data_IF_613159135628
#
_entry.id   IF_613159135628
#
_cell.length_a   1.000
_cell.length_b   1.000
_cell.length_c   1.000
_cell.angle_alpha   90.00
_cell.angle_beta   90.00
_cell.angle_gamma   90.00
#
_symmetry.space_group_name_H-M   'P 1'
#
loop_
_entity.id
_entity.type
_entity.pdbx_description
1 polymer ?
#
# COMPACT_ATOMS: atom_id res chain seq x y z
N UNK A 1 21.59 -1.19 9.89
CA UNK A 1 20.42 -0.33 10.41
C UNK A 1 19.05 -1.18 10.09
N UNK A 2 17.96 -1.39 10.85
CA UNK A 2 16.86 -2.30 10.65
C UNK A 2 16.00 -0.98 9.79
N UNK A 3 15.80 -0.67 8.91
CA UNK A 3 14.69 0.21 8.74
C UNK A 3 13.21 0.18 8.33
N UNK A 4 13.05 0.59 9.78
CA UNK A 4 11.06 0.29 10.48
C UNK A 4 10.41 0.60 9.43
N UNK A 5 9.35 -0.28 8.73
CA UNK A 5 8.74 0.42 7.69
C UNK A 5 7.93 1.06 8.99
N UNK A 6 7.06 2.23 8.32
CA UNK A 6 6.30 3.57 9.15
C UNK A 6 5.01 2.53 9.35
N UNK A 7 4.41 2.95 10.65
CA UNK A 7 3.11 2.92 10.76
C UNK A 7 2.08 2.19 9.72
N UNK A 8 1.90 3.48 8.87
CA UNK A 8 1.34 3.63 7.87
C UNK A 8 1.31 2.73 6.79
N UNK A 9 2.63 2.34 6.69
CA UNK A 9 3.23 1.45 5.64
C UNK A 9 2.85 -0.05 6.31
N UNK A 10 3.16 -0.74 7.34
CA UNK A 10 2.52 -1.76 7.55
C UNK A 10 1.15 -1.57 7.75
N UNK A 11 -0.06 -0.48 8.01
CA UNK A 11 -1.26 -0.76 7.48
C UNK A 11 -1.48 -1.01 6.56
N UNK A 12 -0.85 0.06 5.27
CA UNK A 12 -1.22 -0.42 3.99
C UNK A 12 -0.97 -1.57 3.49
N UNK A 13 0.40 -2.22 3.90
CA UNK A 13 0.90 -3.66 3.59
C UNK A 13 0.16 -4.73 3.54
N UNK A 14 -0.92 -4.40 5.07
CA UNK A 14 -1.43 -5.58 5.98
C UNK A 14 -3.06 -5.58 4.34
N UNK A 15 -3.09 -4.46 4.48
CA UNK A 15 -4.57 -4.20 3.68
C UNK A 15 -4.11 -5.08 2.27
N UNK A 16 -3.38 -4.81 1.27
CA UNK A 16 -2.57 -4.88 0.38
C UNK A 16 -2.88 -6.78 0.57
N UNK A 17 -2.03 -7.41 1.22
CA UNK A 17 -1.45 -8.79 1.46
C UNK A 17 -2.62 -9.59 1.66
N UNK A 18 -3.92 -8.96 2.05
CA UNK A 18 -5.33 -9.67 2.82
C UNK A 18 -6.18 -9.17 1.41
N UNK A 19 -6.17 -8.40 0.29
CA UNK A 19 -6.48 -8.06 -0.58
C UNK A 19 -8.21 -7.50 0.24
N UNK A 20 -7.79 -6.50 0.82
CA UNK A 20 -8.87 -5.46 1.45
C UNK A 20 -9.07 -4.59 0.55
N UNK A 21 -10.43 -3.45 0.12
CA UNK A 21 -10.15 -2.61 -0.24
C UNK A 21 -11.42 -1.94 0.91
N UNK A 22 -10.61 -0.55 1.10
CA UNK A 22 -11.10 0.58 2.01
C UNK A 22 -12.19 1.48 1.79
N UNK A 23 -13.41 1.37 1.63
CA UNK A 23 -14.69 2.60 1.48
C UNK A 23 -15.11 3.48 2.60
N UNK A 24 -15.79 4.40 2.19
CA UNK A 24 -16.40 5.54 3.49
C UNK A 24 -17.55 4.93 3.27
N UNK A 25 -18.57 5.05 4.28
CA UNK A 25 -19.77 4.99 4.25
C UNK A 25 -19.90 5.84 5.92
N UNK A 26 -21.06 6.27 5.69
CA UNK A 26 -21.33 7.16 7.09
C UNK A 26 -20.48 7.60 7.48
N UNK A 27 -19.25 8.25 7.17
CA UNK A 27 -18.29 8.48 7.90
C UNK A 27 -16.95 7.46 8.08
N UNK A 28 -17.37 6.49 8.37
CA UNK A 28 -16.95 5.73 8.96
C UNK A 28 -15.88 5.00 7.66
N UNK A 29 -15.05 4.00 7.89
CA UNK A 29 -14.06 3.58 6.99
C UNK A 29 -14.64 1.74 7.20
N UNK A 30 -14.80 1.35 5.81
CA UNK A 30 -15.52 0.34 6.01
C UNK A 30 -14.66 -0.93 5.25
N UNK A 31 -13.97 -2.20 5.77
CA UNK A 31 -13.27 -2.83 5.03
C UNK A 31 -14.03 -3.84 4.13
N UNK A 32 -13.64 -4.06 2.87
CA UNK A 32 -14.23 -5.30 1.91
C UNK A 32 -13.58 -6.29 1.41
N UNK A 33 -13.55 -7.21 1.52
CA UNK A 33 -14.87 -8.31 1.99
C UNK A 33 -14.28 -7.98 3.63
N UNK A 34 -15.02 -8.03 4.41
CA UNK A 34 -15.29 -8.05 6.12
C UNK A 34 -14.84 -9.21 7.04
N UNK A 35 -14.79 -10.48 5.87
CA UNK A 35 -14.21 -11.48 6.44
C UNK A 35 -13.04 -11.71 6.74
N UNK A 36 -12.37 -10.90 5.79
CA UNK A 36 -10.85 -10.54 5.47
C UNK A 36 -9.88 -10.05 6.96
N UNK A 37 -10.91 -8.94 7.75
CA UNK A 37 -10.41 -8.02 8.44
C UNK A 37 -9.50 -9.23 9.58
N UNK A 38 -9.29 -8.26 10.47
CA UNK A 38 -8.72 -8.95 12.05
C UNK A 38 -8.87 -7.88 13.07
N UNK A 39 -8.07 -7.99 14.29
CA UNK A 39 -8.70 -7.14 15.50
C UNK A 39 -7.72 -6.29 15.27
N UNK A 40 -6.70 -6.65 15.31
CA UNK A 40 -5.04 -5.94 14.64
C UNK A 40 -5.28 -4.96 13.63
N UNK A 41 -5.96 -5.41 12.55
CA UNK A 41 -5.84 -4.51 10.94
C UNK A 41 -7.34 -3.24 11.49
N UNK A 42 -8.56 -3.74 12.39
CA UNK A 42 -9.77 -3.02 12.31
C UNK A 42 -8.95 -1.97 13.65
N UNK A 43 -8.05 -2.34 14.11
CA UNK A 43 -7.41 -1.08 15.31
C UNK A 43 -6.58 -0.22 14.79
N UNK A 44 -5.88 -0.58 13.79
CA UNK A 44 -4.54 -0.01 12.86
C UNK A 44 -5.69 1.15 11.56
N UNK A 45 -6.69 0.72 11.58
CA UNK A 45 -7.71 1.45 10.72
C UNK A 45 -8.28 2.50 11.40
N UNK A 46 -9.09 1.99 12.76
CA UNK A 46 -9.28 3.04 13.40
C UNK A 46 -8.62 3.95 13.83
N UNK A 47 -7.23 3.91 13.73
CA UNK A 47 -6.06 4.77 14.56
C UNK A 47 -5.76 5.63 13.68
N UNK A 48 -5.84 5.16 12.29
CA UNK A 48 -5.68 5.97 10.98
C UNK A 48 -6.86 6.51 10.51
N UNK A 49 -7.72 6.65 10.64
CA UNK A 49 -9.02 6.58 9.99
C UNK A 49 -9.61 8.01 9.25
N UNK A 50 -8.73 8.87 10.18
CA UNK A 50 -9.04 10.48 9.75
C UNK A 50 -7.99 10.55 8.40
N UNK A 51 -7.32 10.22 8.42
CA UNK A 51 -5.20 9.92 7.43
C UNK A 51 -6.60 8.93 6.21
N UNK A 52 -6.92 7.72 6.55
CA UNK A 52 -8.05 6.98 5.14
C UNK A 52 -8.61 7.67 4.73
N UNK A 53 -9.51 8.32 5.31
CA UNK A 53 -10.75 9.23 4.80
C UNK A 53 -10.00 10.08 3.91
N UNK A 54 -9.04 10.68 4.33
CA UNK A 54 -8.41 11.90 3.49
C UNK A 54 -7.52 11.42 2.28
N UNK A 55 -7.21 10.12 2.45
CA UNK A 55 -6.48 9.34 1.31
C UNK A 55 -7.74 9.28 -0.04
N UNK A 56 -9.34 8.53 0.61
CA UNK A 56 -10.36 7.97 0.13
C UNK A 56 -10.98 9.51 -0.74
N UNK A 57 -11.14 10.45 -0.20
CA UNK A 57 -11.44 11.82 -0.45
C UNK A 57 -10.44 13.15 -1.11
N UNK A 58 -9.26 13.08 -0.91
CA UNK A 58 -8.40 13.80 -2.34
C UNK A 58 -8.58 13.76 -3.19
N UNK A 59 -8.90 14.04 -4.11
CA UNK A 59 -8.74 14.01 -5.20
C UNK A 59 -7.40 13.24 -5.96
N UNK A 60 -7.44 12.37 -7.29
CA UNK A 60 -6.31 12.01 -7.65
C UNK A 60 -6.00 12.91 -8.64
N UNK A 61 -4.10 12.87 -8.30
CA UNK A 61 -2.90 14.02 -8.77
C UNK A 61 -1.80 12.68 -9.56
N UNK A 62 -2.02 12.59 -10.94
CA UNK A 62 -0.95 11.82 -11.71
C UNK A 62 0.23 11.81 -11.40
N UNK A 63 0.74 13.56 -11.07
CA UNK A 63 2.43 14.32 -11.21
C UNK A 63 2.48 13.61 -9.75
N UNK A 64 1.80 13.28 -8.60
CA UNK A 64 2.03 12.54 -7.31
C UNK A 64 2.27 11.62 -7.44
N UNK A 65 1.57 10.83 -8.10
CA UNK A 65 2.23 8.98 -7.94
C UNK A 65 2.69 8.63 -8.75
N UNK A 66 3.25 9.54 -9.83
CA UNK A 66 4.75 9.48 -10.56
C UNK A 66 5.27 9.62 -9.65
N UNK A 67 5.99 10.65 -8.78
CA UNK A 67 6.62 10.54 -7.70
C UNK A 67 6.74 9.98 -6.73
N UNK A 68 5.65 9.61 -6.17
CA UNK A 68 5.69 8.31 -4.86
C UNK A 68 6.15 7.29 -5.49
N UNK A 69 5.56 6.89 -6.92
CA UNK A 69 6.44 5.45 -7.10
C UNK A 69 7.47 5.53 -7.58
N UNK A 70 8.64 6.70 -8.20
CA UNK A 70 9.58 6.73 -8.49
C UNK A 70 10.31 6.92 -7.58
N UNK A 71 10.15 7.22 -6.13
CA UNK A 71 10.78 7.45 -5.12
C UNK A 71 11.20 5.77 -4.29
N UNK A 72 9.65 5.16 -4.24
CA UNK A 72 9.73 3.59 -3.45
C UNK A 72 11.02 2.49 -4.56
N UNK A 73 10.42 3.19 -5.81
CA UNK A 73 11.44 1.57 -6.65
C UNK A 73 12.95 2.46 -6.86
N UNK A 74 13.22 3.35 -6.35
CA UNK A 74 14.64 4.32 -6.02
C UNK A 74 14.77 3.77 -4.56
N UNK A 75 14.31 3.27 -3.58
CA UNK A 75 14.65 3.08 -2.28
C UNK A 75 14.82 1.55 -2.50
N UNK A 76 13.85 0.59 -3.22
CA UNK A 76 13.81 -0.50 -3.21
C UNK A 76 14.85 -1.51 -4.34
N UNK A 77 14.84 -0.54 -5.31
CA UNK A 77 16.10 -1.17 -6.61
C UNK A 77 17.42 -1.08 -5.50
N UNK A 78 18.07 -0.33 -4.89
CA UNK A 78 19.04 -0.07 -3.83
C UNK A 78 19.04 -1.22 -2.92
N UNK A 79 18.03 -1.99 -2.59
CA UNK A 79 17.67 -3.18 -1.57
C UNK A 79 17.96 -3.97 -2.06
N UNK A 80 17.32 -4.63 -3.82
CA UNK A 80 17.68 -6.05 -4.28
C UNK A 80 18.60 -6.08 -5.13
N UNK A 81 19.63 -4.91 -5.38
CA UNK A 81 21.06 -4.79 -6.04
C UNK A 81 20.65 -6.06 -7.57
N UNK A 82 21.47 -6.99 -7.27
CA UNK A 82 21.06 -7.64 -8.85
C UNK A 82 20.28 -8.81 -9.03
N UNK A 83 19.27 -8.75 -7.71
CA UNK A 83 18.66 -10.20 -7.71
C UNK A 83 17.22 -9.51 -8.16
N UNK A 84 16.81 -10.48 -9.00
CA UNK A 84 15.72 -10.50 -9.49
C UNK A 84 14.35 -9.89 -8.67
N UNK A 85 13.79 -8.97 -9.63
CA UNK A 85 12.52 -8.63 -8.96
C UNK A 85 11.63 -9.86 -8.50
N UNK A 86 11.01 -10.35 -7.04
CA UNK A 86 10.31 -10.91 -6.43
C UNK A 86 8.99 -11.02 -7.35
N UNK A 87 8.04 -12.03 -7.96
CA UNK A 87 6.92 -11.99 -8.80
C UNK A 87 5.44 -11.46 -7.80
N UNK A 88 5.58 -11.32 -6.53
CA UNK A 88 4.72 -10.70 -5.72
C UNK A 88 5.22 -9.33 -5.57
N UNK A 89 6.29 -8.82 -6.25
CA UNK A 89 6.69 -7.26 -6.42
C UNK A 89 6.18 -7.10 -7.61
N UNK A 90 6.18 -7.87 -8.33
CA UNK A 90 6.09 -7.54 -9.84
C UNK A 90 4.26 -7.15 -10.20
N UNK A 91 3.70 -8.09 -9.16
CA UNK A 91 2.22 -7.90 -9.92
C UNK A 91 1.80 -7.01 -8.38
N UNK A 92 2.80 -6.32 -7.72
CA UNK A 92 2.16 -5.10 -6.79
C UNK A 92 2.49 -3.90 -7.89
N UNK A 93 3.43 -4.09 -8.72
CA UNK A 93 3.64 -2.59 -9.75
C UNK A 93 2.59 -2.63 -10.75
N UNK A 94 1.74 -4.12 -11.23
CA UNK A 94 0.94 -4.18 -12.02
C UNK A 94 -0.43 -3.43 -11.21
N UNK A 95 -0.79 -3.75 -9.93
CA UNK A 95 -1.55 -2.92 -9.13
C UNK A 95 -1.82 -1.52 -9.29
N UNK A 96 -0.28 -1.07 -8.87
CA UNK A 96 -0.05 0.58 -9.10
C UNK A 96 -0.56 0.86 -10.19
N UNK A 97 0.09 0.61 -11.49
CA UNK A 97 -0.88 1.17 -12.70
C UNK A 97 -2.43 0.56 -12.70
N UNK A 98 -2.96 -0.61 -12.18
CA UNK A 98 -4.55 -0.27 -12.30
C UNK A 98 -4.70 0.85 -11.40
N UNK A 99 -4.43 0.77 -10.21
CA UNK A 99 -5.32 1.62 -9.37
C UNK A 99 -4.76 2.88 -10.11
N UNK A 100 -3.81 3.26 -10.88
CA UNK A 100 -3.59 4.91 -11.27
C UNK A 100 -4.75 4.99 -12.45
N UNK A 101 -4.83 3.92 -13.34
CA UNK A 101 -6.01 3.97 -14.25
C UNK A 101 -7.50 4.12 -13.72
N UNK A 102 -7.38 3.54 -12.47
CA UNK A 102 -9.16 3.79 -11.88
C UNK A 102 -9.06 4.87 -11.02
N UNK A 103 -8.03 5.80 -11.06
CA UNK A 103 -7.81 7.25 -10.25
C UNK A 103 -8.11 6.92 -8.74
N UNK A 104 -7.58 6.06 -7.98
CA UNK A 104 -7.59 5.84 -6.86
C UNK A 104 -6.04 5.60 -6.12
N UNK A 105 -6.00 7.24 -5.09
CA UNK A 105 -5.04 7.51 -4.43
C UNK A 105 -4.53 6.61 -3.43
N UNK A 106 -5.31 6.29 -2.71
CA UNK A 106 -5.13 5.13 -2.00
C UNK A 106 -5.02 3.47 -2.78
N UNK A 107 -5.40 3.64 -3.35
CA UNK A 107 -5.51 2.06 -4.03
C UNK A 107 -3.72 1.99 -4.58
N UNK A 108 -3.31 3.06 -5.01
CA UNK A 108 -1.59 3.31 -5.39
C UNK A 108 -0.72 3.20 -4.19
N UNK A 109 -1.56 3.52 -2.96
CA UNK A 109 -0.78 4.06 -1.79
C UNK A 109 -0.12 1.96 -1.38
N UNK A 110 -1.66 1.70 -1.33
CA UNK A 110 -1.45 0.08 -1.01
C UNK A 110 -0.51 -0.75 -1.61
N UNK A 111 -1.25 -0.84 -2.88
CA UNK A 111 -0.17 -1.05 -3.50
C UNK A 111 1.64 -0.84 -3.85
N UNK A 112 1.82 0.12 -4.14
CA UNK A 112 3.34 0.76 -3.48
C UNK A 112 4.02 0.37 -1.80
N UNK A 113 3.17 -0.25 -0.78
CA UNK A 113 3.22 -0.35 0.13
C UNK A 113 3.61 -1.89 0.18
N UNK A 114 2.42 -2.72 -0.14
CA UNK A 114 2.71 -4.57 -1.29
C UNK A 114 4.12 -4.49 -1.96
N UNK A 115 4.44 -3.63 -2.86
CA UNK A 115 5.76 -3.85 -3.20
C UNK A 115 7.03 -3.57 -2.55
N UNK A 116 6.65 -2.14 -1.87
CA UNK A 116 8.25 -2.73 -0.66
C UNK A 116 8.17 -3.80 0.23
N UNK A 117 6.93 -4.28 0.82
CA UNK A 117 7.07 -5.40 1.71
C UNK A 117 7.17 -6.66 1.04
N UNK A 118 6.97 -6.99 -0.15
CA UNK A 118 7.53 -8.09 -1.04
C UNK A 118 9.04 -8.20 -1.59
N UNK A 119 9.86 -6.56 -1.50
CA UNK A 119 10.90 -6.66 -1.67
C UNK A 119 11.97 -6.95 -0.68
N UNK A 120 11.50 -6.15 0.81
CA UNK A 120 11.78 -6.38 1.93
C UNK A 120 11.44 -7.58 2.78
N UNK A 121 10.94 -8.49 2.18
CA UNK A 121 10.52 -9.91 2.30
C UNK A 121 11.74 -10.68 1.74
N UNK A 122 11.74 -10.45 0.28
CA UNK A 122 12.73 -10.76 -0.76
C UNK A 122 14.23 -10.50 -0.23
N UNK A 123 14.45 -9.55 0.03
CA UNK A 123 15.20 -9.01 0.60
C UNK A 123 16.10 -9.67 1.69
N UNK A 124 15.44 -10.11 2.96
CA UNK A 124 16.20 -10.50 4.41
C UNK A 124 15.84 -11.88 4.56
N UNK A 125 15.26 -12.03 3.47
CA UNK A 125 15.51 -13.77 3.23
C UNK A 125 17.04 -14.39 2.34
#
# INVERSE_FOLDING_TARGET
>A
MANTMSARGRLLSEIYRRGIRLEVAGGAIRMVPPEKSTPELQAMVEADQAWLIRQLTTPYDHEWVLDATAQILSRTAAKLGDRPLPPEAARALDDVDRAAVEGSRLGVLVALAGFEAAVEDAAGS
#
